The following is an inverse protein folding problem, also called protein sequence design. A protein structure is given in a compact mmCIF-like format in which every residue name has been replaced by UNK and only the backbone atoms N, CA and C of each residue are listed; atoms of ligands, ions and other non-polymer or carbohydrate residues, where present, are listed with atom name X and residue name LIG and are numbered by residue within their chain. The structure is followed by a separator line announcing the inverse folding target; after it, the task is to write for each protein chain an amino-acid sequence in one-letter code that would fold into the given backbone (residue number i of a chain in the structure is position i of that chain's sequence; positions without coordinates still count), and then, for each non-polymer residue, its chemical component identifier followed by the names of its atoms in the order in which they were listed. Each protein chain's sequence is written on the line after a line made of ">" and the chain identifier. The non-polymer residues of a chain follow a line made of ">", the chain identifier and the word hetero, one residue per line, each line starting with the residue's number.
data_IF_685449592790
#
_entry.id   IF_685449592790
#
_cell.length_a   1.000
_cell.length_b   1.000
_cell.length_c   1.000
_cell.angle_alpha   90.00
_cell.angle_beta   90.00
_cell.angle_gamma   90.00
#
_symmetry.space_group_name_H-M   'P 1'
#
loop_
_entity.id
_entity.type
_entity.pdbx_description
1 polymer ?
#
# COMPACT_ATOMS: atom_id res chain seq x y z
N UNK A 1 1.58 -14.35 -6.66
CA UNK A 1 2.62 -12.94 -5.95
C UNK A 1 2.42 -12.74 -4.73
N UNK A 2 3.64 -11.81 -4.24
CA UNK A 2 3.73 -11.60 -2.97
C UNK A 2 4.07 -10.26 -2.54
N UNK A 3 3.48 -9.93 -1.61
CA UNK A 3 3.72 -8.61 -1.41
C UNK A 3 4.41 -8.97 0.11
N UNK A 4 5.54 -7.96 0.44
CA UNK A 4 6.50 -7.37 1.77
C UNK A 4 6.05 -6.46 2.31
N UNK A 5 5.36 -6.24 2.86
CA UNK A 5 4.71 -5.01 3.66
C UNK A 5 5.80 -4.51 4.76
N UNK A 6 6.79 -3.55 5.31
CA UNK A 6 7.54 -2.57 6.33
C UNK A 6 6.95 -1.32 6.51
N UNK A 7 6.91 -1.09 7.77
CA UNK A 7 6.26 0.17 7.77
C UNK A 7 6.92 0.47 9.19
N UNK A 8 6.99 1.85 9.59
CA UNK A 8 7.16 2.64 10.44
C UNK A 8 5.96 3.47 10.92
N UNK A 9 5.13 2.56 11.77
CA UNK A 9 4.03 3.07 11.63
C UNK A 9 3.94 5.00 12.60
N UNK A 10 3.24 6.15 11.89
CA UNK A 10 2.28 6.00 10.87
C UNK A 10 3.17 6.63 9.17
N UNK A 11 4.21 6.70 9.61
CA UNK A 11 5.26 7.72 8.68
C UNK A 11 5.96 7.15 7.61
N UNK A 12 5.97 6.04 7.59
CA UNK A 12 7.27 5.40 6.30
C UNK A 12 6.39 3.95 6.42
N UNK A 13 6.10 3.58 4.92
CA UNK A 13 5.92 2.38 4.39
C UNK A 13 6.77 2.11 3.13
N UNK A 14 6.88 0.68 3.25
CA UNK A 14 7.84 -0.33 2.20
C UNK A 14 7.00 -1.09 1.74
N UNK A 15 6.82 -1.61 0.45
CA UNK A 15 6.10 -2.29 -0.09
C UNK A 15 6.86 -3.01 -1.25
N UNK A 16 7.42 -4.13 -0.96
CA UNK A 16 8.15 -4.80 -2.10
C UNK A 16 7.65 -5.77 -2.77
N UNK A 17 7.10 -6.12 -4.06
CA UNK A 17 6.21 -6.85 -4.72
C UNK A 17 7.17 -7.84 -5.65
N UNK A 18 7.41 -9.27 -5.47
CA UNK A 18 7.28 -10.43 -5.75
C UNK A 18 6.56 -11.54 -6.41
N UNK A 19 7.16 -12.50 -7.98
CA UNK A 19 6.45 -13.16 -8.28
C UNK A 19 6.57 -14.25 -7.31
N UNK A 20 5.78 -15.46 -7.87
CA UNK A 20 5.84 -16.58 -6.83
C UNK A 20 6.93 -17.32 -6.80
N UNK A 21 8.09 -17.22 -7.96
CA UNK A 21 9.69 -17.67 -8.16
C UNK A 21 10.40 -16.65 -7.07
N UNK A 22 10.29 -15.75 -6.63
CA UNK A 22 10.94 -14.80 -5.88
C UNK A 22 11.98 -13.63 -7.26
N UNK A 23 11.05 -13.26 -7.75
CA UNK A 23 11.55 -12.53 -8.90
C UNK A 23 11.15 -11.03 -8.24
N UNK A 24 12.26 -10.30 -7.89
CA UNK A 24 11.09 -8.95 -7.51
C UNK A 24 10.73 -8.44 -9.27
N UNK A 25 9.62 -6.97 -8.20
CA UNK A 25 8.94 -6.89 -9.47
C UNK A 25 8.79 -5.20 -9.58
N UNK A 26 8.97 -4.86 -8.23
CA UNK A 26 8.72 -3.47 -7.69
C UNK A 26 8.82 -3.45 -6.35
N UNK A 27 9.39 -2.06 -5.95
CA UNK A 27 9.53 -1.82 -4.67
C UNK A 27 8.78 0.04 -4.54
N UNK A 28 7.88 0.01 -3.95
CA UNK A 28 7.25 1.08 -3.35
C UNK A 28 7.96 1.68 -2.25
N UNK A 29 8.13 3.07 -2.05
CA UNK A 29 8.37 3.11 -0.83
C UNK A 29 7.50 5.13 -0.57
N UNK A 30 7.08 4.82 0.44
CA UNK A 30 6.24 6.56 0.81
C UNK A 30 5.96 6.55 2.26
N UNK A 31 6.46 7.77 2.08
CA UNK A 31 5.90 8.49 3.69
C UNK A 31 4.51 10.10 3.65
N UNK A 32 4.97 11.07 4.18
CA UNK A 32 3.50 11.86 3.85
C UNK A 32 4.26 12.95 3.26
N UNK A 33 5.90 12.87 2.99
CA UNK A 33 6.26 13.90 2.12
C UNK A 33 6.68 13.46 0.61
N UNK A 34 7.08 12.45 0.45
CA UNK A 34 7.31 12.04 -1.04
C UNK A 34 6.88 10.29 -1.04
N UNK A 35 6.80 10.07 -2.60
CA UNK A 35 6.93 8.75 -2.86
C UNK A 35 7.77 8.44 -4.06
N UNK A 36 8.33 6.93 -3.75
CA UNK A 36 9.46 6.70 -4.34
C UNK A 36 9.35 5.15 -4.99
N UNK A 37 9.22 4.81 -6.25
CA UNK A 37 9.04 3.60 -7.03
C UNK A 37 10.23 3.05 -7.92
N UNK A 38 10.24 1.82 -7.66
CA UNK A 38 11.19 1.35 -8.80
C UNK A 38 10.83 0.09 -9.28
N UNK A 39 10.76 0.03 -10.73
CA UNK A 39 10.10 -1.29 -11.67
C UNK A 39 11.88 -1.35 -12.00
N UNK A 40 12.40 -2.54 -11.66
CA UNK A 40 13.09 -3.31 -12.09
C UNK A 40 13.02 -2.82 -14.30
N UNK A 41 12.33 -4.29 -14.53
CA UNK A 41 11.86 -4.49 -15.77
C UNK A 41 11.76 -3.31 -16.57
N UNK A 42 11.28 -2.46 -16.37
CA UNK A 42 11.37 -1.16 -17.42
C UNK A 42 12.55 -0.34 -16.44
N UNK A 43 13.28 -0.67 -16.23
CA UNK A 43 14.52 0.44 -15.85
C UNK A 43 14.00 1.70 -14.99
N UNK A 44 13.17 1.92 -14.85
CA UNK A 44 12.53 3.20 -14.69
C UNK A 44 12.15 3.22 -12.58
N UNK A 45 12.56 4.55 -12.57
CA UNK A 45 12.36 5.35 -11.09
C UNK A 45 11.36 6.23 -11.28
N UNK A 46 10.27 6.03 -10.69
CA UNK A 46 9.27 7.42 -10.44
C UNK A 46 9.60 7.54 -9.07
N UNK A 47 9.45 9.01 -9.03
CA UNK A 47 9.45 10.00 -7.74
C UNK A 47 8.38 11.11 -7.26
N UNK A 48 7.96 11.73 -6.34
CA UNK A 48 7.14 12.95 -6.53
C UNK A 48 6.83 12.68 -4.97
N UNK A 49 5.83 13.87 -4.90
CA UNK A 49 5.33 13.93 -3.69
C UNK A 49 3.86 12.60 -3.49
N UNK A 50 3.96 12.24 -2.39
CA UNK A 50 3.12 11.39 -1.63
C UNK A 50 1.59 12.12 -1.84
N UNK A 51 0.65 11.73 -3.29
CA UNK A 51 -0.61 12.42 -2.93
C UNK A 51 -1.45 11.33 -3.56
N UNK A 52 -3.07 11.63 -3.93
CA UNK A 52 -3.36 10.25 -4.26
C UNK A 52 -3.43 10.76 -6.07
N UNK A 53 -3.18 11.79 -6.67
CA UNK A 53 -2.66 11.24 -8.28
C UNK A 53 -1.59 11.04 -8.41
N UNK A 54 -0.54 11.05 -7.41
CA UNK A 54 0.96 10.74 -7.82
C UNK A 54 0.59 8.91 -7.87
N UNK A 55 -0.48 8.26 -7.12
CA UNK A 55 -0.63 7.36 -7.00
C UNK A 55 -1.31 6.47 -7.62
N UNK A 56 -2.52 7.42 -8.59
CA UNK A 56 -3.13 6.96 -9.75
C UNK A 56 -2.05 6.48 -10.77
N UNK A 57 -0.88 6.94 -10.59
CA UNK A 57 -0.04 7.26 -12.08
C UNK A 57 0.15 5.74 -11.62
N UNK A 58 0.79 5.02 -10.88
CA UNK A 58 1.66 3.85 -10.22
C UNK A 58 0.62 2.50 -10.07
N UNK A 59 -0.70 3.38 -9.37
CA UNK A 59 -1.96 1.45 -9.48
C UNK A 59 -2.85 2.21 -10.12
N UNK A 60 -3.95 1.27 -10.56
CA UNK A 60 -5.01 1.32 -11.02
C UNK A 60 -6.27 1.88 -10.41
N UNK A 61 -5.75 1.88 -8.85
CA UNK A 61 -6.66 2.18 -7.78
C UNK A 61 -6.39 3.63 -7.23
N UNK A 62 -7.14 4.74 -7.72
CA UNK A 62 -7.15 5.80 -7.05
C UNK A 62 -7.49 6.17 -5.42
N UNK A 63 -6.32 5.51 -4.92
CA UNK A 63 -6.21 5.35 -3.47
C UNK A 63 -5.12 6.26 -2.96
N UNK A 64 -5.62 7.23 -2.06
CA UNK A 64 -4.86 7.90 -1.19
C UNK A 64 -3.67 7.15 -0.43
N UNK A 65 -2.37 7.57 0.00
CA UNK A 65 -1.25 6.69 0.63
C UNK A 65 -1.58 6.56 2.25
N UNK A 66 -2.39 7.77 2.68
CA UNK A 66 -2.86 7.89 4.21
C UNK A 66 -4.35 6.48 4.52
N UNK A 67 -5.33 6.36 3.52
CA UNK A 67 -6.45 5.26 3.35
C UNK A 67 -5.65 3.87 2.86
N UNK A 68 -4.42 3.84 2.29
CA UNK A 68 -4.17 2.63 1.90
C UNK A 68 -3.05 1.88 3.43
N UNK A 69 -2.98 2.55 4.30
CA UNK A 69 -1.87 2.58 5.58
C UNK A 69 -2.74 2.20 6.49
N UNK A 70 -4.19 3.03 6.35
CA UNK A 70 -5.45 2.59 7.71
C UNK A 70 -5.68 1.53 7.45
N UNK A 71 -6.27 0.88 6.06
CA UNK A 71 -6.69 -0.45 5.55
C UNK A 71 -5.72 -1.40 6.07
N UNK A 72 -4.47 -1.36 5.73
CA UNK A 72 -3.23 -2.30 5.54
C UNK A 72 -3.35 -2.56 7.16
N UNK A 73 -3.33 -1.23 8.56
CA UNK A 73 -3.42 -1.36 10.03
C UNK A 73 -4.55 -1.49 10.56
N UNK A 74 -5.46 -1.50 10.23
CA UNK A 74 -7.43 -1.39 10.97
C UNK A 74 -7.46 -0.19 11.32
N UNK A 75 -6.74 0.84 11.04
CA UNK A 75 -7.05 1.86 11.63
C UNK A 75 -8.31 2.66 11.40
N UNK A 76 -8.48 3.82 12.36
CA UNK A 76 -10.13 4.12 11.98
C UNK A 76 -10.07 5.50 10.64
N UNK A 77 -11.00 4.64 9.71
CA UNK A 77 -11.24 5.37 8.24
C UNK A 77 -12.18 6.27 8.46
N UNK A 78 -12.68 6.66 9.85
CA UNK A 78 -13.84 7.38 9.94
C UNK A 78 -12.81 9.05 9.51
N UNK A 79 -12.00 9.18 10.00
CA UNK A 79 -11.39 10.21 10.02
C UNK A 79 -10.98 10.90 8.60
N UNK A 80 -11.01 10.11 8.11
CA UNK A 80 -11.15 10.15 6.63
C UNK A 80 -12.25 10.80 5.78
N UNK A 81 -13.43 10.60 6.79
CA UNK A 81 -14.83 10.51 6.16
C UNK A 81 -15.07 9.38 5.33
N UNK A 82 -14.88 8.11 5.22
CA UNK A 82 -15.27 6.97 5.15
C UNK A 82 -16.50 6.45 5.65
N UNK A 83 -17.32 5.74 4.81
CA UNK A 83 -18.59 4.92 6.05
C UNK A 83 -18.12 3.92 5.63
N UNK A 84 -18.01 3.21 7.14
CA UNK A 84 -17.97 2.23 7.60
C UNK A 84 -19.00 1.10 8.47
N UNK A 85 -19.50 -0.43 8.01
CA UNK A 85 -20.07 -0.96 8.56
C UNK A 85 -18.98 -1.93 9.10
N UNK A 86 -18.88 -2.39 10.30
CA UNK A 86 -18.58 -2.77 11.51
C UNK A 86 -19.14 -4.18 11.95
N UNK A 87 -18.07 -5.23 11.99
CA UNK A 87 -18.94 -6.44 12.92
C UNK A 87 -19.14 -6.44 13.86
N UNK A 88 -19.80 -7.66 14.59
CA UNK A 88 -19.93 -7.64 16.16
C UNK A 88 -19.04 -7.40 16.71
N UNK A 89 -17.60 -7.86 16.50
CA UNK A 89 -16.67 -7.72 17.15
C UNK A 89 -15.62 -6.04 16.89
N UNK A 90 -16.70 -5.16 16.86
CA UNK A 90 -16.30 -3.86 16.04
C UNK A 90 -15.15 -3.67 15.17
N UNK A 91 -15.15 -4.35 14.57
CA UNK A 91 -14.27 -4.40 13.52
C UNK A 91 -14.50 -4.02 11.86
N UNK A 92 -13.77 -2.89 11.94
CA UNK A 92 -14.88 -2.65 10.15
C UNK A 92 -14.71 -3.75 9.29
N UNK A 93 -15.97 -4.00 8.67
CA UNK A 93 -16.10 -5.63 7.37
C UNK A 93 -15.98 -4.79 6.66
N UNK A 94 -16.54 -3.90 6.08
CA UNK A 94 -16.18 -2.72 4.71
C UNK A 94 -16.28 -1.34 4.79
N UNK A 95 -15.60 -0.43 4.08
CA UNK A 95 -15.79 0.90 4.29
C UNK A 95 -15.99 1.53 2.96
N UNK A 96 -16.47 2.99 2.64
CA UNK A 96 -16.64 3.29 1.26
C UNK A 96 -16.39 4.89 1.22
N UNK A 97 -15.69 4.75 0.27
CA UNK A 97 -15.51 6.47 -0.24
C UNK A 97 -15.47 6.66 -1.64
N UNK A 98 -15.53 7.91 -1.98
CA UNK A 98 -16.37 8.38 -3.48
C UNK A 98 -14.91 7.75 -4.13
N UNK A 99 -15.60 6.49 -5.00
CA UNK A 99 -14.73 5.69 -6.10
C UNK A 99 -13.85 5.09 -5.67
N UNK A 100 -14.02 4.55 -4.45
CA UNK A 100 -13.56 2.70 -3.69
C UNK A 100 -13.79 2.30 -2.31
N UNK A 101 -13.91 1.14 -2.38
CA UNK A 101 -14.54 -0.04 -1.13
C UNK A 101 -13.43 -0.26 -0.72
N UNK A 102 -13.28 -0.64 0.32
CA UNK A 102 -12.16 -1.87 1.00
C UNK A 102 -13.46 -2.77 2.17
N UNK A 103 -13.06 -3.90 1.72
CA UNK A 103 -13.74 -4.88 2.34
C UNK A 103 -12.93 -6.05 2.95
N UNK A 104 -12.93 -6.87 4.22
CA UNK A 104 -12.13 -7.35 4.99
C UNK A 104 -12.88 -8.40 5.12
N UNK A 105 -12.43 -9.44 3.99
CA UNK A 105 -13.14 -10.68 4.11
C UNK A 105 -12.78 -11.87 4.93
N UNK A 106 -12.04 -11.39 5.22
CA UNK A 106 -10.97 -12.80 6.29
C UNK A 106 -10.52 -11.96 7.51
N UNK A 107 -10.70 -12.05 8.55
CA UNK A 107 -9.80 -11.91 10.22
C UNK A 107 -9.26 -12.92 10.85
N UNK A 108 -8.39 -13.98 10.60
CA UNK A 108 -8.81 -15.45 11.34
C UNK A 108 -7.18 -16.03 11.42
N UNK A 109 -6.91 -16.57 12.46
CA UNK A 109 -5.97 -17.39 12.89
C UNK A 109 -4.22 -16.07 12.48
N UNK A 110 -4.39 -15.15 12.34
CA UNK A 110 -3.11 -13.60 12.11
C UNK A 110 -2.96 -13.64 10.80
N UNK A 111 -4.35 -14.17 9.89
CA UNK A 111 -4.43 -13.89 8.45
C UNK A 111 -5.67 -12.73 8.36
N UNK A 112 -5.41 -11.70 6.95
CA UNK A 112 -6.51 -10.92 6.80
C UNK A 112 -6.44 -10.84 5.70
N UNK A 113 -7.22 -10.91 4.68
CA UNK A 113 -7.48 -10.89 3.19
C UNK A 113 -8.57 -9.34 3.09
N UNK A 114 -8.10 -8.51 2.21
CA UNK A 114 -8.36 -7.26 1.93
C UNK A 114 -8.59 -7.03 1.12
N UNK A 115 -9.82 -7.18 0.00
CA UNK A 115 -10.43 -6.41 -1.64
C UNK A 115 -10.41 -4.81 -1.14
N UNK A 116 -9.96 -4.33 -2.62
CA UNK A 116 -9.98 -2.98 -3.11
C UNK A 116 -10.65 -2.73 -4.31
N UNK A 117 -11.43 -2.13 -4.40
CA UNK A 117 -12.07 -2.15 -5.32
C UNK A 117 -12.79 -0.61 -5.82
N UNK A 118 -12.38 -0.07 -6.87
CA UNK A 118 -12.86 0.46 -7.88
C UNK A 118 -13.58 0.47 -9.30
N UNK A 119 -13.90 1.51 -9.96
CA UNK A 119 -14.55 1.71 -10.77
C UNK A 119 -13.32 0.95 -11.73
N UNK A 120 -12.56 1.26 -12.23
CA UNK A 120 -11.38 0.76 -13.30
C UNK A 120 -10.73 -0.67 -12.37
N UNK A 121 -10.36 -1.13 -11.58
CA UNK A 121 -9.80 -2.44 -10.91
C UNK A 121 -10.28 -2.54 -9.58
N UNK A 122 -10.02 -4.18 -9.35
CA UNK A 122 -10.22 -4.89 -8.07
C UNK A 122 -8.83 -5.54 -7.95
N UNK A 123 -8.55 -4.87 -6.46
CA UNK A 123 -6.78 -5.88 -6.15
C UNK A 123 -7.23 -6.38 -4.70
N UNK A 124 -6.91 -8.20 -4.61
CA UNK A 124 -7.13 -8.70 -2.99
C UNK A 124 -5.84 -8.90 -2.74
N UNK A 125 -5.63 -8.21 -1.33
CA UNK A 125 -4.45 -8.50 -0.28
C UNK A 125 -4.54 -9.59 0.61
N UNK A 126 -3.63 -10.56 0.51
CA UNK A 126 -3.72 -11.53 1.84
C UNK A 126 -2.20 -11.20 2.66
N UNK A 127 -2.69 -10.06 3.63
CA UNK A 127 -1.66 -10.19 4.66
C UNK A 127 -1.38 -10.85 5.86
N UNK A 128 -0.28 -11.18 6.17
CA UNK A 128 0.18 -11.64 7.29
C UNK A 128 0.32 -11.37 8.23
N UNK A 129 0.19 -11.65 9.88
CA UNK A 129 0.25 -10.67 11.03
C UNK A 129 1.81 -9.79 10.80
N UNK A 130 2.17 -8.70 10.82
CA UNK A 130 3.11 -7.56 11.13
C UNK A 130 3.75 -8.03 12.51
N UNK A 131 5.18 -8.08 11.91
CA UNK A 131 6.20 -8.58 13.30
C UNK A 131 6.67 -7.61 14.08
N UNK A 132 7.51 -7.10 14.65
CA UNK A 132 8.24 -6.34 14.70
C UNK A 132 9.29 -6.11 14.47
N UNK A 133 9.94 -5.08 13.39
CA UNK A 133 11.67 -5.73 12.77
C UNK A 133 11.99 -4.19 12.78
N UNK A 134 13.12 -3.79 13.44
CA UNK A 134 14.51 -2.95 13.89
C UNK A 134 14.98 -2.71 12.11
N UNK A 135 14.42 -1.70 11.36
CA UNK A 135 14.64 -1.53 9.89
C UNK A 135 15.37 -0.38 10.24
N UNK A 136 16.45 -0.17 9.16
CA UNK A 136 17.27 1.55 9.86
C UNK A 136 16.26 1.97 8.66
N UNK A 137 16.91 3.09 8.98
CA UNK A 137 15.95 4.19 8.36
C UNK A 137 16.23 4.54 6.58
N UNK A 138 17.00 3.92 6.31
CA UNK A 138 17.84 3.94 5.48
C UNK A 138 16.98 2.70 3.81
N UNK A 139 16.81 2.02 5.07
CA UNK A 139 15.69 0.95 4.25
C UNK A 139 14.31 1.54 3.96
N UNK A 140 13.69 2.68 4.50
CA UNK A 140 12.65 3.37 4.02
C UNK A 140 13.10 4.68 3.10
N UNK A 141 14.42 4.23 2.13
CA UNK A 141 14.48 5.32 1.29
C UNK A 141 15.03 4.50 -0.31
N UNK A 142 14.65 5.12 -0.80
CA UNK A 142 15.26 3.64 -2.34
C UNK A 142 15.65 4.90 -3.49
N UNK A 143 16.94 4.90 -3.29
CA UNK A 143 18.07 5.55 -4.36
C UNK A 143 17.52 5.01 -6.01
N UNK A 144 17.48 6.28 -6.50
CA UNK A 144 17.76 5.97 -8.31
C UNK A 144 18.68 4.95 -8.21
N UNK A 145 18.52 3.49 -8.77
CA UNK A 145 19.70 2.97 -9.48
C UNK A 145 20.33 3.42 -10.39
N UNK A 146 21.50 2.95 -10.75
CA UNK A 146 21.96 3.00 -11.88
C UNK A 146 21.35 2.73 -13.19
N UNK A 147 21.44 3.42 -14.21
CA UNK A 147 20.92 3.43 -15.38
C UNK A 147 19.49 3.88 -15.57
N UNK A 148 19.09 3.86 -14.37
CA UNK A 148 17.05 3.83 -14.45
C UNK A 148 16.88 5.39 -14.90
N UNK A 149 15.47 5.38 -15.57
CA UNK A 149 15.22 7.05 -16.25
C UNK A 149 14.31 7.17 -14.95
N UNK A 150 14.66 8.60 -14.44
CA UNK A 150 13.92 9.21 -13.56
C UNK A 150 12.35 9.57 -13.88
N UNK A 151 11.42 9.53 -13.54
CA UNK A 151 10.25 10.14 -13.68
C UNK A 151 9.49 10.82 -12.72
N UNK A 152 9.10 12.02 -12.93
CA UNK A 152 8.70 12.78 -11.99
C UNK A 152 7.11 12.55 -11.90
N UNK A 153 6.19 11.85 -10.58
CA UNK A 153 4.87 12.10 -10.34
C UNK A 153 4.13 12.95 -10.03
#
# INVERSE_FOLDING_TARGET
>A
MYIDVNAIRPDRVRLDVETSLGIHVASLNYNRDKVQVVVPDQRKYYHGKASRKAFSKLVPLEIDPKWLSAILFDEDLKKYNWKCEYSNEGLASKCETKGLTAEWLKREGGVRVVSLESKSAKVQMQLKNFRESAKQAEFYDIPKPAGFKSIKL
#
